data_IF_220781982070
#
_entry.id   IF_220781982070
#
_cell.length_a   1.000
_cell.length_b   1.000
_cell.length_c   1.000
_cell.angle_alpha   90.00
_cell.angle_beta   90.00
_cell.angle_gamma   90.00
#
_symmetry.space_group_name_H-M   'P 1'
#
loop_
_entity.id
_entity.type
_entity.pdbx_description
1 polymer ?
#
# COMPACT_ATOMS: atom_id res chain seq x y z
N UNK A 1 6.55 -14.81 -36.11
CA UNK A 1 7.54 -13.30 -35.47
C UNK A 1 7.32 -13.02 -34.24
N UNK A 2 8.31 -12.84 -34.13
CA UNK A 2 8.74 -12.52 -32.35
C UNK A 2 7.73 -11.26 -31.87
N UNK A 3 6.83 -11.19 -30.68
CA UNK A 3 6.39 -10.37 -29.97
C UNK A 3 7.40 -9.23 -29.78
N UNK A 4 6.89 -7.99 -30.57
CA UNK A 4 7.30 -7.02 -29.90
C UNK A 4 7.42 -6.58 -28.92
N UNK A 5 8.54 -6.88 -27.92
CA UNK A 5 8.56 -7.12 -26.50
C UNK A 5 8.67 -5.57 -26.24
N UNK A 6 7.48 -4.97 -25.76
CA UNK A 6 7.51 -3.39 -25.24
C UNK A 6 7.99 -3.61 -24.10
N UNK A 7 8.79 -2.43 -23.71
CA UNK A 7 10.07 -2.61 -22.08
C UNK A 7 9.01 -2.88 -20.97
N UNK A 8 7.84 -3.15 -20.94
CA UNK A 8 6.91 -3.73 -19.94
C UNK A 8 6.89 -5.11 -19.66
N UNK A 9 6.98 -5.70 -20.82
CA UNK A 9 7.21 -7.29 -20.89
C UNK A 9 9.15 -7.46 -20.98
N UNK A 10 9.75 -6.58 -21.21
CA UNK A 10 11.20 -7.35 -20.37
C UNK A 10 11.46 -7.52 -19.59
N UNK A 11 11.56 -8.80 -18.71
CA UNK A 11 11.71 -9.29 -17.87
C UNK A 11 13.50 -9.84 -17.70
N UNK A 12 14.45 -9.49 -19.01
CA UNK A 12 15.78 -9.69 -18.92
C UNK A 12 16.42 -9.26 -17.93
N UNK A 13 16.15 -9.34 -16.08
CA UNK A 13 16.92 -8.47 -15.61
C UNK A 13 15.85 -7.48 -15.00
N UNK A 14 16.50 -6.16 -14.63
CA UNK A 14 15.88 -4.94 -13.48
C UNK A 14 15.15 -4.52 -14.53
N UNK A 15 13.97 -3.77 -14.27
CA UNK A 15 13.12 -3.30 -14.53
C UNK A 15 13.66 -1.94 -15.49
N UNK A 16 13.64 -1.77 -16.55
CA UNK A 16 14.05 -0.48 -16.80
C UNK A 16 12.82 0.71 -17.25
N UNK A 17 12.69 1.28 -15.78
CA UNK A 17 11.96 2.02 -16.04
C UNK A 17 12.10 3.57 -16.32
N UNK A 18 13.33 3.62 -17.09
CA UNK A 18 13.28 5.04 -18.33
C UNK A 18 12.59 4.68 -19.06
N UNK A 19 12.07 3.39 -19.46
CA UNK A 19 11.48 3.06 -21.35
C UNK A 19 10.16 2.70 -20.61
N UNK A 20 9.87 3.16 -19.87
CA UNK A 20 8.14 2.89 -19.44
C UNK A 20 7.49 3.56 -19.48
N UNK A 21 6.25 3.55 -20.24
CA UNK A 21 5.33 4.40 -20.10
C UNK A 21 3.85 3.99 -19.68
N UNK A 22 3.03 4.93 -19.09
CA UNK A 22 1.61 4.28 -19.01
C UNK A 22 0.83 4.09 -19.45
N UNK A 23 0.61 4.48 -21.23
CA UNK A 23 -0.15 3.35 -22.25
C UNK A 23 0.32 2.08 -22.83
N UNK A 24 1.84 1.46 -22.24
CA UNK A 24 2.08 0.55 -22.32
C UNK A 24 1.93 -0.72 -21.39
N UNK A 25 0.83 -0.02 -20.37
CA UNK A 25 0.63 -1.03 -19.57
C UNK A 25 -0.73 -1.86 -20.04
N UNK A 26 -1.73 -1.81 -20.35
CA UNK A 26 -3.22 -2.19 -20.96
C UNK A 26 -2.41 -3.19 -21.45
N UNK A 27 -2.04 -2.87 -22.71
CA UNK A 27 -1.65 -3.69 -23.87
C UNK A 27 -1.18 -5.32 -22.91
N UNK A 28 0.15 -4.46 -22.32
CA UNK A 28 1.10 -5.87 -21.54
C UNK A 28 -0.09 -6.76 -20.70
N UNK A 29 -0.79 -5.91 -19.90
CA UNK A 29 -1.65 -6.39 -18.99
C UNK A 29 -2.73 -7.70 -19.57
N UNK A 30 -3.32 -7.26 -20.84
CA UNK A 30 -3.84 -8.09 -22.09
C UNK A 30 -3.85 -9.21 -22.02
N UNK A 31 -2.30 -9.20 -22.51
CA UNK A 31 -1.22 -10.19 -23.28
C UNK A 31 -1.06 -11.07 -22.16
N UNK A 32 -0.58 -10.77 -20.80
CA UNK A 32 -0.74 -11.42 -19.78
C UNK A 32 -1.50 -12.64 -19.14
N UNK A 33 -2.56 -11.80 -19.18
CA UNK A 33 -4.20 -12.31 -18.27
C UNK A 33 -4.69 -13.43 -19.62
N UNK A 34 -4.32 -13.09 -20.78
CA UNK A 34 -4.92 -13.95 -21.51
C UNK A 34 -3.65 -15.26 -21.90
N UNK A 35 -2.96 -15.13 -21.31
CA UNK A 35 -1.54 -16.29 -21.78
C UNK A 35 -1.75 -17.05 -19.99
N UNK A 36 -2.06 -16.30 -19.16
CA UNK A 36 -2.16 -17.10 -17.52
C UNK A 36 -3.35 -17.95 -17.24
N UNK A 37 -4.57 -17.37 -18.33
CA UNK A 37 -5.64 -17.79 -18.07
C UNK A 37 -5.62 -19.31 -18.87
N UNK A 38 -5.17 -19.27 -20.36
CA UNK A 38 -5.26 -20.74 -20.85
C UNK A 38 -4.42 -21.45 -20.55
N UNK A 39 -2.90 -21.01 -19.71
CA UNK A 39 -1.97 -21.91 -19.30
C UNK A 39 -2.51 -22.43 -18.10
N UNK A 40 -3.44 -22.22 -17.05
CA UNK A 40 -3.75 -22.58 -15.76
C UNK A 40 -4.70 -23.40 -15.72
N UNK A 41 -5.65 -22.67 -17.22
CA UNK A 41 -6.84 -23.76 -17.76
C UNK A 41 -6.35 -25.39 -17.92
N UNK A 42 -5.55 -25.24 -18.79
CA UNK A 42 -4.36 -26.34 -18.82
C UNK A 42 -4.00 -27.02 -17.67
N UNK A 43 -3.43 -26.28 -16.85
CA UNK A 43 -3.16 -26.79 -15.23
C UNK A 43 -3.57 -27.65 -14.42
N UNK A 44 -5.12 -26.63 -14.10
CA UNK A 44 -6.41 -27.28 -13.49
C UNK A 44 -6.82 -28.47 -13.94
N UNK A 45 -7.36 -28.80 -15.62
CA UNK A 45 -7.27 -30.08 -16.20
C UNK A 45 -6.93 -30.67 -15.95
N UNK A 46 -5.18 -30.81 -15.79
CA UNK A 46 -4.15 -31.99 -15.52
C UNK A 46 -4.34 -32.28 -13.67
N UNK A 47 -4.35 -31.06 -13.21
CA UNK A 47 -4.78 -31.67 -11.82
C UNK A 47 -5.70 -32.48 -11.14
N UNK A 48 -7.05 -32.34 -12.01
CA UNK A 48 -8.35 -33.14 -11.68
C UNK A 48 -8.05 -34.67 -12.25
N UNK A 49 -6.96 -34.53 -13.70
CA UNK A 49 -6.80 -36.07 -13.79
C UNK A 49 -6.13 -37.13 -12.99
N UNK A 50 -5.16 -36.57 -12.05
CA UNK A 50 -4.05 -37.47 -11.92
C UNK A 50 -4.04 -37.23 -10.39
N UNK A 51 -3.89 -38.51 -9.77
CA UNK A 51 -3.99 -38.70 -8.53
C UNK A 51 -2.66 -38.83 -7.46
N UNK A 52 -1.60 -38.35 -8.32
CA UNK A 52 -0.40 -38.27 -7.75
C UNK A 52 0.76 -37.75 -8.39
N UNK A 53 0.67 -36.36 -7.98
CA UNK A 53 1.15 -34.92 -7.87
C UNK A 53 1.91 -34.54 -6.78
N UNK A 54 3.04 -34.40 -7.82
CA UNK A 54 4.14 -33.72 -6.67
C UNK A 54 4.51 -32.39 -6.42
N UNK A 55 5.24 -31.89 -5.14
CA UNK A 55 5.10 -30.80 -4.92
C UNK A 55 6.03 -30.20 -6.29
N UNK A 56 7.38 -30.56 -6.72
CA UNK A 56 8.24 -30.34 -7.71
C UNK A 56 6.95 -29.77 -9.23
N UNK A 57 5.78 -30.48 -9.49
CA UNK A 57 5.63 -30.24 -10.47
C UNK A 57 3.94 -29.60 -10.72
N UNK A 58 3.67 -28.92 -9.37
CA UNK A 58 2.36 -27.89 -8.99
C UNK A 58 2.52 -26.59 -8.43
N UNK A 59 3.51 -26.74 -6.61
CA UNK A 59 3.71 -25.45 -6.79
C UNK A 59 4.64 -24.26 -7.47
N UNK A 60 6.09 -24.99 -8.17
CA UNK A 60 6.81 -24.45 -8.52
C UNK A 60 5.88 -23.88 -9.96
N UNK A 61 5.62 -24.97 -10.48
CA UNK A 61 5.03 -25.16 -12.07
C UNK A 61 3.66 -23.32 -12.04
N UNK A 62 2.41 -23.16 -10.54
CA UNK A 62 1.82 -22.18 -10.68
C UNK A 62 3.03 -20.73 -10.05
N UNK A 63 3.77 -20.89 -9.08
CA UNK A 63 4.63 -19.55 -9.29
C UNK A 63 5.40 -19.49 -11.12
N UNK A 64 5.81 -19.97 -11.73
CA UNK A 64 6.18 -19.88 -12.92
C UNK A 64 5.03 -19.13 -13.71
N UNK A 65 3.73 -19.41 -13.78
CA UNK A 65 2.49 -19.12 -14.45
C UNK A 65 2.14 -17.80 -13.80
N UNK A 66 2.33 -17.26 -12.61
CA UNK A 66 2.10 -15.96 -11.82
C UNK A 66 3.30 -15.48 -12.29
N UNK A 67 4.46 -15.19 -12.29
CA UNK A 67 5.19 -14.67 -12.30
C UNK A 67 5.41 -13.80 -13.07
N UNK A 68 5.12 -13.21 -14.73
CA UNK A 68 5.25 -12.60 -15.96
C UNK A 68 4.03 -11.56 -15.32
N UNK A 69 2.77 -11.91 -14.65
CA UNK A 69 1.92 -10.95 -14.72
C UNK A 69 2.28 -10.32 -13.32
N UNK A 70 2.78 -11.12 -12.42
CA UNK A 70 3.33 -10.28 -10.98
C UNK A 70 4.57 -9.58 -11.13
N UNK A 71 5.33 -9.97 -12.26
CA UNK A 71 6.62 -8.51 -12.43
C UNK A 71 5.85 -7.12 -13.10
N UNK A 72 4.86 -7.28 -14.00
CA UNK A 72 4.51 -5.98 -14.82
C UNK A 72 3.59 -5.20 -13.30
N UNK A 73 2.80 -6.45 -12.83
CA UNK A 73 1.77 -5.51 -11.73
C UNK A 73 2.38 -5.16 -10.97
N UNK A 74 4.17 -5.47 -10.27
CA UNK A 74 4.87 -5.10 -9.62
C UNK A 74 5.65 -3.85 -10.06
N UNK A 75 5.74 -3.67 -11.02
CA UNK A 75 6.35 -2.64 -12.14
C UNK A 75 5.31 -1.41 -12.03
N UNK A 76 4.32 -1.62 -12.57
CA UNK A 76 2.77 -0.63 -12.54
C UNK A 76 2.72 -0.39 -11.21
N UNK A 77 2.42 -1.13 -9.97
CA UNK A 77 2.32 -0.49 -8.65
C UNK A 77 3.26 0.18 -7.96
N UNK A 78 4.55 -0.09 -8.25
CA UNK A 78 6.19 0.39 -7.74
C UNK A 78 6.17 2.13 -8.33
N UNK A 79 5.53 2.05 -9.49
CA UNK A 79 5.37 3.11 -10.60
C UNK A 79 4.47 4.46 -9.89
N UNK A 80 3.24 3.55 -9.41
CA UNK A 80 2.07 4.34 -9.08
C UNK A 80 2.22 5.17 -8.09
N UNK A 81 2.87 4.81 -6.91
CA UNK A 81 3.73 5.13 -5.81
C UNK A 81 5.06 5.81 -5.48
N UNK A 82 5.69 6.14 -7.12
CA UNK A 82 6.80 6.53 -6.96
C UNK A 82 6.51 8.12 -8.20
N UNK A 83 6.08 7.48 -9.08
CA UNK A 83 5.59 8.66 -10.56
C UNK A 83 4.52 8.31 -10.63
N UNK A 84 3.30 8.45 -9.50
CA UNK A 84 1.57 9.03 -9.88
C UNK A 84 1.21 10.09 -10.62
N UNK A 85 0.80 9.93 -11.57
CA UNK A 85 0.19 10.70 -12.65
C UNK A 85 -1.09 10.40 -12.86
N UNK A 86 -2.17 11.59 -13.64
CA UNK A 86 -3.46 10.92 -14.50
C UNK A 86 -3.11 9.70 -15.32
N UNK A 87 -2.69 9.48 -15.93
CA UNK A 87 -2.35 8.74 -17.55
C UNK A 87 -1.94 6.91 -16.68
N UNK A 88 -0.91 7.24 -15.76
CA UNK A 88 -0.97 6.17 -14.95
C UNK A 88 -2.16 5.85 -14.08
N UNK A 89 -2.85 6.89 -13.32
CA UNK A 89 -3.89 6.09 -12.66
C UNK A 89 -4.41 5.41 -13.92
N UNK A 90 -5.47 6.54 -14.59
CA UNK A 90 -5.90 5.84 -15.67
C UNK A 90 -5.34 4.17 -16.09
N UNK A 91 -4.56 4.13 -16.67
CA UNK A 91 -3.67 2.92 -16.89
C UNK A 91 -4.11 1.76 -15.55
N UNK A 92 -3.84 2.08 -14.38
CA UNK A 92 -3.81 1.56 -13.44
C UNK A 92 -5.29 0.87 -13.22
N UNK A 93 -6.31 2.02 -13.05
CA UNK A 93 -7.27 1.42 -12.29
C UNK A 93 -8.20 0.86 -13.62
N UNK A 94 -8.13 0.94 -15.08
CA UNK A 94 -8.53 0.17 -15.88
C UNK A 94 -8.11 -1.57 -16.05
N UNK A 95 -7.00 -1.53 -15.27
CA UNK A 95 -6.12 -3.11 -15.40
C UNK A 95 -6.66 -3.52 -14.15
N UNK A 96 -6.52 -3.03 -13.07
CA UNK A 96 -6.99 -3.42 -11.63
C UNK A 96 -8.06 -4.49 -11.86
N UNK A 97 -9.04 -4.80 -11.89
CA UNK A 97 -9.76 -5.68 -11.96
C UNK A 97 -9.59 -6.73 -12.66
N UNK A 98 -9.09 -6.74 -14.06
CA UNK A 98 -8.53 -7.93 -14.71
C UNK A 98 -7.55 -8.80 -13.99
N UNK A 99 -6.51 -8.36 -12.96
CA UNK A 99 -5.56 -8.65 -12.45
C UNK A 99 -6.17 -9.06 -10.96
N UNK A 100 -7.02 -8.65 -10.56
CA UNK A 100 -7.76 -9.13 -9.20
C UNK A 100 -8.38 -10.43 -9.35
N UNK A 101 -9.31 -10.35 -10.96
CA UNK A 101 -9.52 -11.46 -11.28
C UNK A 101 -8.92 -12.93 -11.51
N UNK A 102 -7.77 -12.41 -11.91
CA UNK A 102 -6.82 -13.62 -12.36
C UNK A 102 -6.55 -13.99 -11.27
N UNK A 103 -5.60 -13.61 -9.86
CA UNK A 103 -5.42 -13.69 -8.92
C UNK A 103 -6.46 -14.58 -7.69
N UNK A 104 -7.76 -14.00 -8.04
CA UNK A 104 -8.86 -14.39 -7.68
C UNK A 104 -8.74 -16.20 -7.65
N UNK A 105 -8.80 -16.63 -9.08
CA UNK A 105 -8.91 -17.79 -10.00
C UNK A 105 -7.42 -18.64 -9.41
N UNK A 106 -6.60 -18.10 -9.13
CA UNK A 106 -5.42 -19.33 -8.38
C UNK A 106 -6.00 -19.45 -7.06
N UNK A 107 -6.73 -18.39 -6.15
CA UNK A 107 -6.62 -18.46 -4.67
C UNK A 107 -7.65 -19.46 -4.55
N UNK A 108 -8.95 -19.49 -5.23
CA UNK A 108 -10.50 -20.05 -5.46
C UNK A 108 -10.11 -21.64 -6.41
N UNK A 109 -9.15 -21.89 -7.00
CA UNK A 109 -9.06 -23.15 -7.60
C UNK A 109 -8.81 -24.92 -6.39
N UNK A 110 -9.96 -25.34 -6.79
CA UNK A 110 -10.17 -26.36 -6.18
C UNK A 110 -9.20 -27.70 -6.49
N UNK A 111 -9.03 -28.17 -8.24
CA UNK A 111 -8.35 -28.94 -8.10
C UNK A 111 -6.66 -28.71 -7.34
N UNK A 112 -6.56 -27.21 -7.53
CA UNK A 112 -4.55 -26.98 -7.21
C UNK A 112 -5.12 -26.75 -5.17
N UNK A 113 -6.30 -26.40 -4.47
CA UNK A 113 -5.85 -26.69 -3.04
C UNK A 113 -5.97 -28.59 -3.22
N UNK A 114 -6.98 -28.58 -3.64
CA UNK A 114 -6.73 -30.55 -3.55
C UNK A 114 -5.48 -31.22 -3.66
N UNK A 115 -4.93 -31.05 -4.81
CA UNK A 115 -3.80 -31.21 -5.30
C UNK A 115 -2.30 -30.83 -3.93
N UNK A 116 -2.34 -29.52 -3.23
CA UNK A 116 -2.03 -29.08 -2.62
C UNK A 116 -1.60 -30.00 -1.11
N UNK A 117 -3.41 -30.11 -0.73
CA UNK A 117 -3.66 -31.02 0.28
C UNK A 117 -3.29 -32.06 0.33
N UNK A 118 -3.17 -33.25 -0.88
CA UNK A 118 -2.90 -34.73 -1.08
C UNK A 118 -1.07 -34.45 -0.84
N UNK A 119 -0.34 -33.33 -1.21
CA UNK A 119 1.25 -33.45 -1.16
C UNK A 119 1.23 -33.46 0.26
N UNK A 120 0.63 -32.20 1.19
CA UNK A 120 0.43 -32.01 2.78
C UNK A 120 0.32 -33.19 3.32
N UNK A 121 -0.41 -34.22 3.04
CA UNK A 121 -1.09 -35.44 3.73
C UNK A 121 0.12 -36.19 3.69
N UNK A 122 0.86 -36.49 2.29
CA UNK A 122 1.90 -37.46 1.95
C UNK A 122 3.17 -37.31 2.85
N UNK A 123 3.20 -36.09 3.65
CA UNK A 123 4.36 -35.56 4.60
C UNK A 123 3.66 -36.06 6.15
N UNK A 124 2.65 -36.58 6.09
CA UNK A 124 2.03 -36.47 7.29
C UNK A 124 2.93 -37.97 8.30
N UNK A 125 3.15 -38.96 7.44
CA UNK A 125 4.06 -39.49 8.08
C UNK A 125 5.25 -39.56 8.51
N UNK A 126 5.74 -38.45 7.97
CA UNK A 126 7.03 -38.14 8.42
C UNK A 126 7.09 -37.07 10.15
N UNK A 127 6.05 -36.93 10.61
CA UNK A 127 5.96 -36.43 11.60
C UNK A 127 6.96 -36.64 12.76
N UNK A 128 7.92 -35.60 12.96
CA UNK A 128 8.85 -36.05 14.39
C UNK A 128 10.19 -36.80 14.01
N UNK A 129 11.07 -37.27 12.77
CA UNK A 129 11.86 -36.96 12.24
C UNK A 129 12.88 -35.72 11.86
N UNK A 130 14.08 -35.93 11.64
CA UNK A 130 15.04 -34.78 11.20
C UNK A 130 14.37 -34.12 9.47
N UNK A 131 13.39 -33.52 9.53
CA UNK A 131 13.39 -33.39 8.09
C UNK A 131 14.65 -32.35 7.52
N UNK A 132 14.79 -32.81 6.12
CA UNK A 132 16.06 -32.35 6.12
C UNK A 132 15.67 -30.65 4.94
N UNK A 133 16.44 -29.69 5.03
CA UNK A 133 16.02 -28.78 5.11
C UNK A 133 15.65 -27.81 4.01
N UNK A 134 15.96 -28.52 2.63
CA UNK A 134 14.85 -28.18 1.32
C UNK A 134 13.28 -28.95 1.47
N UNK A 135 13.10 -30.09 1.97
CA UNK A 135 11.72 -30.44 2.58
C UNK A 135 11.35 -29.83 3.51
N UNK A 136 12.03 -29.40 4.45
CA UNK A 136 10.80 -28.16 5.50
C UNK A 136 10.62 -27.04 4.53
N UNK A 137 11.17 -26.07 3.94
CA UNK A 137 10.70 -25.30 3.07
C UNK A 137 9.90 -25.36 2.30
N UNK A 138 9.90 -26.65 1.65
CA UNK A 138 8.86 -27.15 0.66
C UNK A 138 7.63 -27.51 1.53
N UNK A 139 7.08 -27.75 2.73
CA UNK A 139 6.37 -28.05 3.59
C UNK A 139 6.05 -26.54 4.05
N UNK A 140 6.59 -25.91 4.44
CA UNK A 140 6.35 -24.12 4.64
C UNK A 140 5.64 -23.87 3.43
N UNK A 141 6.40 -23.57 1.95
CA UNK A 141 6.11 -23.04 0.66
C UNK A 141 4.31 -23.58 0.87
N UNK A 142 3.90 -25.04 0.93
CA UNK A 142 2.25 -25.81 0.46
C UNK A 142 1.90 -25.64 1.57
N UNK A 143 1.91 -25.01 2.60
CA UNK A 143 1.32 -24.76 4.21
C UNK A 143 0.87 -22.98 4.07
N UNK A 144 2.19 -22.53 3.52
CA UNK A 144 1.38 -21.25 3.47
C UNK A 144 0.52 -20.74 2.13
N UNK A 145 0.58 -21.46 1.40
CA UNK A 145 -0.33 -21.43 -0.35
C UNK A 145 -1.66 -22.15 0.12
N UNK A 146 -1.94 -23.28 0.89
CA UNK A 146 -2.96 -23.55 1.68
C UNK A 146 -3.69 -22.42 2.55
N UNK A 147 -2.97 -21.73 3.67
CA UNK A 147 -3.79 -21.18 4.39
C UNK A 147 -3.84 -19.91 2.92
N UNK A 148 -3.09 -19.03 2.23
CA UNK A 148 -3.48 -18.09 1.51
C UNK A 148 -4.49 -18.81 0.42
N UNK A 149 -5.21 -19.42 0.01
CA UNK A 149 -6.24 -20.13 -1.01
C UNK A 149 -7.16 -20.10 0.61
N UNK A 150 -7.23 -20.90 1.36
CA UNK A 150 -8.36 -20.69 2.07
C UNK A 150 -9.20 -19.37 3.09
N UNK A 151 -7.57 -18.42 3.36
CA UNK A 151 -8.32 -16.69 3.28
C UNK A 151 -8.82 -15.97 1.51
N UNK A 152 -8.50 -16.80 0.74
CA UNK A 152 -8.91 -16.57 -0.73
C UNK A 152 -10.51 -17.11 -1.05
N UNK A 153 -10.75 -17.77 0.08
CA UNK A 153 -12.14 -18.40 -0.19
C UNK A 153 -12.90 -19.48 -1.23
N UNK A 154 -11.51 -20.27 -0.88
CA UNK A 154 -11.33 -21.24 -1.69
C UNK A 154 -12.24 -22.38 -1.11
N UNK A 155 -13.04 -22.30 0.01
CA UNK A 155 -14.11 -23.04 0.42
C UNK A 155 -15.88 -22.72 0.29
N UNK A 156 -15.53 -21.72 -0.32
CA UNK A 156 -16.55 -21.06 -0.24
C UNK A 156 -17.60 -21.39 -1.79
N UNK A 157 -18.82 -21.56 -1.58
CA UNK A 157 -19.38 -22.15 -2.97
C UNK A 157 -20.57 -21.18 -3.37
N UNK A 158 -21.11 -21.02 -4.57
CA UNK A 158 -22.61 -20.58 -5.19
C UNK A 158 -22.23 -19.48 -4.68
N UNK A 159 -23.49 -18.66 -4.14
CA UNK A 159 -23.99 -17.36 -3.85
C UNK A 159 -22.96 -16.41 -3.08
N UNK A 160 -22.25 -16.78 -1.93
CA UNK A 160 -21.40 -16.98 -1.05
C UNK A 160 -19.94 -16.50 -1.82
N UNK A 161 -19.44 -17.27 -2.89
CA UNK A 161 -17.97 -17.08 -3.92
C UNK A 161 -18.66 -15.87 -4.22
N UNK A 162 -19.63 -15.94 -4.89
CA UNK A 162 -19.88 -14.67 -5.64
C UNK A 162 -19.78 -13.27 -4.77
N UNK A 163 -20.88 -13.17 -4.00
CA UNK A 163 -20.36 -11.93 -3.28
C UNK A 163 -18.93 -11.43 -2.20
N UNK A 164 -18.45 -12.75 -2.17
CA UNK A 164 -16.81 -12.30 -1.54
C UNK A 164 -15.96 -12.07 -2.59
N UNK A 165 -16.31 -12.32 -3.91
CA UNK A 165 -15.53 -11.88 -5.32
C UNK A 165 -15.89 -10.35 -5.32
N UNK A 166 -17.07 -10.27 -5.55
CA UNK A 166 -17.22 -8.85 -5.70
C UNK A 166 -16.65 -7.66 -4.43
N UNK A 167 -16.77 -8.37 -3.19
CA UNK A 167 -16.30 -7.79 -1.79
C UNK A 167 -14.58 -7.55 -2.09
N UNK A 168 -13.97 -8.68 -2.31
CA UNK A 168 -12.94 -8.29 -3.02
C UNK A 168 -12.64 -7.35 -3.65
N UNK A 169 -13.22 -7.10 -4.76
CA UNK A 169 -12.82 -6.20 -5.79
C UNK A 169 -12.97 -4.66 -5.21
N UNK A 170 -14.29 -4.58 -4.79
CA UNK A 170 -14.61 -3.36 -4.19
C UNK A 170 -13.74 -2.63 -2.88
N UNK A 171 -13.06 -3.72 -2.61
CA UNK A 171 -11.92 -3.46 -1.39
C UNK A 171 -10.73 -3.10 -2.06
N UNK A 172 -10.58 -3.94 -3.06
CA UNK A 172 -9.16 -3.37 -3.94
C UNK A 172 -9.37 -1.30 -4.95
N UNK A 173 -10.84 -1.60 -5.22
CA UNK A 173 -11.02 0.03 -5.82
C UNK A 173 -10.70 0.73 -4.43
N UNK A 174 -11.65 0.73 -3.16
CA UNK A 174 -11.68 1.38 -2.33
C UNK A 174 -10.21 1.85 -1.86
N UNK A 175 -9.37 0.63 -1.83
CA UNK A 175 -7.85 1.14 -1.97
C UNK A 175 -7.02 2.19 -2.40
N UNK A 176 -6.99 1.56 -4.00
CA UNK A 176 -6.85 2.68 -4.71
C UNK A 176 -7.15 3.79 -4.96
N UNK A 177 -8.65 3.86 -4.25
CA UNK A 177 -9.11 5.47 -4.40
C UNK A 177 -8.83 6.34 -2.90
N UNK A 178 -8.90 5.48 -1.89
CA UNK A 178 -8.51 6.07 -0.46
C UNK A 178 -6.78 6.67 -0.90
N UNK A 179 -6.18 6.05 -1.65
CA UNK A 179 -4.91 6.14 -1.55
C UNK A 179 -4.12 7.70 -2.90
N UNK A 180 -5.49 7.59 -3.53
CA UNK A 180 -4.75 8.85 -4.28
C UNK A 180 -5.72 9.97 -3.90
N UNK A 181 -6.86 9.50 -3.34
CA UNK A 181 -7.29 11.46 -1.90
C UNK A 181 -6.31 11.20 -1.18
N UNK A 182 -5.37 10.87 -0.68
CA UNK A 182 -4.25 11.02 0.65
C UNK A 182 -3.52 11.55 -0.22
N UNK A 183 -2.61 11.47 -1.84
CA UNK A 183 -2.19 11.67 -2.28
C UNK A 183 -2.32 13.32 -2.91
N UNK A 184 -3.45 13.25 -3.19
CA UNK A 184 -4.75 14.69 -3.87
C UNK A 184 -4.32 15.44 -2.66
N UNK A 185 -5.05 14.98 -1.94
CA UNK A 185 -4.82 16.15 -0.68
C UNK A 185 -3.72 16.78 0.05
N UNK A 186 -2.58 15.65 -0.01
CA UNK A 186 -1.67 16.18 0.47
C UNK A 186 -1.05 17.53 -0.56
N UNK A 187 -1.18 17.11 -1.72
CA UNK A 187 -0.75 18.41 -2.96
C UNK A 187 -1.24 19.36 -3.15
N UNK A 188 -2.79 19.36 -2.94
CA UNK A 188 -3.38 20.28 -3.03
C UNK A 188 -3.22 21.97 -2.07
N UNK A 189 -2.26 21.79 -0.76
CA UNK A 189 -2.09 22.01 0.16
C UNK A 189 -0.78 22.89 -0.22
N UNK A 190 -1.11 24.08 -0.26
CA UNK A 190 0.59 24.99 -0.04
C UNK A 190 0.39 26.29 0.77
N UNK A 191 1.28 27.04 1.58
CA UNK A 191 1.43 28.30 2.26
C UNK A 191 2.43 28.44 1.65
N UNK A 192 2.52 29.57 0.70
CA UNK A 192 3.56 30.88 1.09
C UNK A 192 3.83 31.96 1.69
N UNK A 193 5.10 31.91 1.98
CA UNK A 193 5.77 32.77 3.12
C UNK A 193 6.64 34.04 1.69
N UNK A 194 6.37 34.59 2.22
CA UNK A 194 6.82 36.21 1.46
C UNK A 194 7.58 36.83 2.33
N UNK A 195 7.72 37.19 3.63
CA UNK A 195 8.43 38.02 4.76
C UNK A 195 9.33 37.53 5.25
N UNK A 196 10.26 38.17 5.42
CA UNK A 196 11.79 36.77 5.84
C UNK A 196 11.85 37.09 7.05
N UNK A 197 11.38 37.86 7.99
CA UNK A 197 10.51 38.14 9.32
C UNK A 197 9.96 36.42 9.67
N UNK A 198 9.08 35.93 9.31
CA UNK A 198 7.84 34.86 9.12
C UNK A 198 9.01 33.30 9.09
N UNK A 199 10.61 33.51 8.64
CA UNK A 199 10.89 32.21 8.57
C UNK A 199 12.55 33.06 9.30
N UNK A 200 12.37 33.78 10.28
CA UNK A 200 13.73 34.16 10.89
C UNK A 200 13.71 32.81 11.95
N UNK A 201 15.02 32.55 11.87
CA UNK A 201 15.36 30.76 12.45
C UNK A 201 15.17 29.35 11.76
N UNK A 202 14.69 29.38 10.87
CA UNK A 202 14.66 28.57 10.65
C UNK A 202 15.74 28.23 9.71
N UNK A 203 16.27 26.66 9.36
CA UNK A 203 17.38 26.30 9.18
C UNK A 203 16.91 26.41 7.63
N UNK A 204 18.85 26.76 6.69
CA UNK A 204 19.42 27.06 5.61
C UNK A 204 18.47 26.39 4.85
N UNK A 205 18.55 24.39 5.16
CA UNK A 205 18.21 23.43 4.16
C UNK A 205 16.52 23.51 3.91
N UNK A 206 15.90 24.04 5.17
CA UNK A 206 14.23 24.06 4.90
C UNK A 206 13.80 25.32 4.13
N UNK A 207 14.25 26.35 3.80
CA UNK A 207 14.72 27.38 3.31
C UNK A 207 14.86 27.49 1.77
N UNK A 208 15.93 26.56 1.85
CA UNK A 208 16.21 26.28 0.08
C UNK A 208 15.43 25.33 -0.32
N UNK A 209 14.85 24.40 0.54
CA UNK A 209 13.79 23.17 0.13
C UNK A 209 12.64 24.08 -0.51
N UNK A 210 12.11 24.64 0.05
CA UNK A 210 10.76 25.49 0.14
C UNK A 210 10.83 26.67 -0.70
N UNK A 211 12.20 27.43 -1.38
CA UNK A 211 11.92 28.20 -2.30
C UNK A 211 12.16 27.51 -3.63
N UNK A 212 12.75 26.36 -3.71
CA UNK A 212 13.02 25.17 -4.86
C UNK A 212 11.23 24.50 -5.13
N UNK A 213 10.63 24.73 -4.03
CA UNK A 213 9.40 24.08 -3.99
C UNK A 213 8.21 25.27 -4.97
N UNK A 214 8.50 26.43 -4.13
CA UNK A 214 7.89 27.32 -4.96
C UNK A 214 8.49 27.99 -6.79
N UNK A 215 9.54 27.58 -6.96
CA UNK A 215 10.15 27.28 -8.20
C UNK A 215 9.80 26.17 -9.52
N UNK A 216 9.63 25.18 -8.69
CA UNK A 216 8.61 24.10 -9.01
C UNK A 216 7.13 24.32 -9.42
N UNK A 217 7.27 24.93 -8.82
CA UNK A 217 5.14 24.81 -9.01
C UNK A 217 4.90 26.37 -9.56
N UNK A 218 5.81 27.37 -10.08
CA UNK A 218 5.88 28.47 -10.92
C UNK A 218 5.43 27.73 -12.55
N UNK A 219 6.64 26.91 -12.47
CA UNK A 219 6.94 25.66 -13.91
C UNK A 219 6.32 24.68 -14.28
N UNK A 220 5.33 24.32 -13.12
CA UNK A 220 4.04 23.40 -13.50
C UNK A 220 3.05 24.20 -13.75
N UNK A 221 2.93 25.55 -13.54
CA UNK A 221 1.61 26.21 -13.67
C UNK A 221 1.87 26.61 -15.15
N UNK A 222 2.89 27.18 -15.55
CA UNK A 222 3.07 27.95 -16.91
C UNK A 222 4.72 27.26 -17.04
N UNK A 223 4.61 26.23 -17.87
CA UNK A 223 6.29 25.42 -18.30
C UNK A 223 7.08 26.69 -19.11
N UNK A 224 6.51 27.37 -19.43
CA UNK A 224 7.56 28.12 -20.31
C UNK A 224 7.63 29.88 -19.54
N UNK A 225 6.95 29.93 -18.46
CA UNK A 225 7.58 30.62 -17.52
C UNK A 225 9.02 31.00 -17.40
N UNK A 226 9.40 32.42 -17.38
CA UNK A 226 10.75 32.85 -16.81
C UNK A 226 10.55 32.88 -15.31
N UNK A 227 10.98 31.70 -14.86
CA UNK A 227 10.64 31.46 -13.00
C UNK A 227 12.52 31.96 -12.54
N UNK A 228 12.33 32.93 -11.50
CA UNK A 228 13.55 33.33 -11.55
C UNK A 228 14.54 31.99 -10.51
N UNK A 229 15.80 31.90 -10.27
CA UNK A 229 16.64 31.15 -9.58
C UNK A 229 15.97 31.41 -8.33
N UNK A 230 15.57 30.04 -7.57
CA UNK A 230 15.31 30.17 -5.97
C UNK A 230 16.57 30.42 -5.26
N UNK A 231 15.91 31.70 -4.37
CA UNK A 231 16.79 32.04 -3.67
C UNK A 231 16.58 31.59 -1.89
N UNK A 232 17.39 31.06 -1.01
CA UNK A 232 17.12 30.32 -0.01
C UNK A 232 16.99 31.67 1.16
N UNK A 233 17.65 32.70 0.90
CA UNK A 233 17.41 33.60 2.00
C UNK A 233 16.04 35.15 1.67
N UNK A 234 16.15 34.85 0.47
CA UNK A 234 14.97 36.19 -0.38
C UNK A 234 13.68 35.59 -0.42
N UNK A 235 13.74 34.31 -0.30
CA UNK A 235 11.80 33.45 -0.36
C UNK A 235 11.41 34.11 -2.24
N UNK A 236 10.19 34.11 -2.65
CA UNK A 236 9.21 33.12 -1.65
C UNK A 236 9.31 31.52 -0.77
N UNK A 237 8.67 31.39 -0.13
CA UNK A 237 8.89 29.90 0.65
C UNK A 237 7.52 28.99 0.24
N UNK A 238 7.73 28.19 -0.46
CA UNK A 238 6.25 27.71 -0.80
C UNK A 238 6.49 26.28 0.52
N UNK A 239 5.71 26.14 1.36
CA UNK A 239 5.55 25.43 2.41
C UNK A 239 4.32 24.23 1.98
N UNK A 240 4.89 22.76 1.98
CA UNK A 240 3.61 21.76 1.54
C UNK A 240 3.26 20.62 2.74
N UNK A 241 2.43 19.94 2.71
CA UNK A 241 2.49 18.47 3.22
C UNK A 241 3.27 17.73 3.29
N UNK A 242 4.09 17.85 1.81
CA UNK A 242 5.25 16.35 2.13
C UNK A 242 6.11 16.41 3.06
N UNK A 243 6.09 14.92 3.43
CA UNK A 243 6.67 14.57 5.39
C UNK A 243 8.36 15.97 5.40
N UNK A 244 9.31 15.76 4.63
CA UNK A 244 10.13 16.95 4.96
C UNK A 244 9.66 18.41 5.33
N UNK A 245 8.85 18.74 4.13
CA UNK A 245 7.95 19.88 4.31
C UNK A 245 7.50 20.15 5.59
N UNK A 246 6.58 19.91 5.66
CA UNK A 246 5.12 19.68 7.10
C UNK A 246 6.52 19.49 8.54
N UNK A 247 7.73 18.49 8.46
CA UNK A 247 8.40 18.66 9.97
C UNK A 247 9.16 19.97 9.87
N UNK A 248 9.80 20.36 9.06
CA UNK A 248 10.48 21.51 9.46
C UNK A 248 9.94 22.71 9.76
N UNK A 249 8.12 22.92 8.54
CA UNK A 249 7.42 23.69 8.99
C UNK A 249 7.02 23.96 10.71
N UNK A 250 6.81 22.42 11.46
CA UNK A 250 6.40 22.90 12.84
C UNK A 250 7.10 22.39 13.49
N UNK A 251 8.41 22.11 13.06
CA UNK A 251 10.09 22.64 14.18
C UNK A 251 10.45 23.76 14.18
N UNK A 252 10.17 24.38 13.30
CA UNK A 252 11.43 25.93 13.09
C UNK A 252 10.51 27.66 12.44
N UNK A 253 9.44 27.32 12.40
CA UNK A 253 8.54 28.39 11.57
C UNK A 253 8.66 29.23 13.21
N UNK A 254 8.32 30.56 13.22
CA UNK A 254 8.41 31.10 14.27
C UNK A 254 7.11 31.76 15.09
N UNK A 255 6.16 31.85 13.46
CA UNK A 255 4.81 32.23 13.60
C UNK A 255 3.74 31.16 14.04
N UNK A 256 3.33 31.09 15.61
CA UNK A 256 2.19 30.04 15.92
C UNK A 256 0.80 29.89 14.95
N UNK A 257 0.76 30.84 14.14
CA UNK A 257 -0.50 30.73 13.56
C UNK A 257 -0.19 29.90 11.80
N UNK A 258 1.17 30.46 11.53
CA UNK A 258 1.38 29.34 10.47
C UNK A 258 1.66 28.39 11.03
N UNK A 259 1.98 28.01 11.63
CA UNK A 259 2.25 26.18 12.63
C UNK A 259 1.05 25.72 12.69
N UNK A 260 0.02 26.41 13.55
CA UNK A 260 -1.19 26.24 13.36
C UNK A 260 -2.32 26.07 12.05
N UNK A 261 -2.09 26.92 10.95
CA UNK A 261 -2.41 26.34 9.66
C UNK A 261 -2.01 25.48 8.76
N UNK A 262 -0.15 25.02 9.45
CA UNK A 262 -0.20 23.98 8.56
C UNK A 262 -0.70 22.70 9.33
N UNK A 263 -0.46 22.64 10.43
CA UNK A 263 -0.96 21.37 11.55
C UNK A 263 -2.27 20.84 10.73
N UNK A 264 -3.02 21.83 10.78
CA UNK A 264 -4.61 21.23 10.99
C UNK A 264 -4.51 21.19 9.24
N UNK A 265 -3.89 21.85 8.23
CA UNK A 265 -4.00 20.98 6.68
C UNK A 265 -4.02 20.04 6.83
N UNK A 266 -2.47 19.71 7.60
CA UNK A 266 -1.91 18.29 7.42
C UNK A 266 -2.54 16.89 8.02
N UNK A 267 -3.76 17.09 9.27
CA UNK A 267 -4.41 16.52 10.59
C UNK A 267 -5.95 16.42 9.60
N UNK A 268 -6.40 17.08 8.56
CA UNK A 268 -7.39 17.21 7.81
C UNK A 268 -7.19 16.69 6.82
N UNK A 269 -6.58 16.09 6.41
CA UNK A 269 -6.29 15.81 4.50
C UNK A 269 -7.14 14.68 4.41
N UNK A 270 -7.58 14.56 3.36
CA UNK A 270 -8.55 13.73 3.06
C UNK A 270 -9.81 13.41 3.36
N UNK A 271 -10.29 14.07 4.57
CA UNK A 271 -11.24 13.78 5.77
C UNK A 271 -12.67 14.72 5.16
N UNK A 272 -13.80 15.10 6.19
CA UNK A 272 -14.73 15.50 6.71
C UNK A 272 -14.67 16.84 6.19
N UNK A 273 -13.25 17.24 6.84
CA UNK A 273 -13.13 18.39 7.22
C UNK A 273 -12.52 19.75 6.15
N UNK A 274 -12.40 18.57 5.11
CA UNK A 274 -11.40 19.05 3.98
C UNK A 274 -12.19 19.13 2.20
N UNK A 275 -11.64 18.74 1.25
CA UNK A 275 -12.49 18.98 0.14
C UNK A 275 -13.12 17.13 -0.25
N UNK A 276 -14.50 17.70 -0.14
CA UNK A 276 -15.93 16.66 -0.40
C UNK A 276 -15.28 15.52 -0.85
N UNK A 277 -14.92 16.15 -2.23
CA UNK A 277 -14.46 15.15 -3.54
C UNK A 277 -13.30 13.77 -3.13
N UNK A 278 -12.48 14.23 -2.22
CA UNK A 278 -11.46 13.50 -1.59
C UNK A 278 -11.62 12.97 -0.18
N UNK A 279 -13.02 13.35 0.17
CA UNK A 279 -13.25 12.64 1.73
C UNK A 279 -12.81 10.98 1.71
N UNK A 280 -12.07 10.74 2.75
CA UNK A 280 -12.38 8.94 2.90
C UNK A 280 -12.64 8.59 4.23
N UNK A 281 -13.84 9.49 4.61
CA UNK A 281 -13.95 8.71 5.74
C UNK A 281 -15.25 7.63 5.44
N UNK A 282 -15.88 7.77 4.29
CA UNK A 282 -16.87 6.91 3.69
C UNK A 282 -16.28 6.07 3.44
N UNK A 283 -15.73 5.82 2.79
CA UNK A 283 -14.45 4.83 2.34
C UNK A 283 -14.42 3.65 3.90
N UNK A 284 -13.58 4.55 4.35
CA UNK A 284 -13.10 3.46 5.62
C UNK A 284 -14.17 3.10 6.31
N UNK A 285 -15.70 3.43 6.71
CA UNK A 285 -16.53 2.86 7.17
C UNK A 285 -16.85 1.89 6.02
N UNK A 286 -16.81 1.91 4.75
CA UNK A 286 -17.28 0.87 3.72
C UNK A 286 -16.24 -0.52 3.76
N UNK A 287 -14.71 0.04 3.79
CA UNK A 287 -13.93 -0.65 3.62
C UNK A 287 -13.77 -1.87 4.84
N UNK A 288 -14.32 -1.11 6.29
CA UNK A 288 -14.48 -1.72 7.53
C UNK A 288 -15.58 -2.68 7.27
N UNK A 289 -16.67 -2.31 6.81
CA UNK A 289 -17.61 -3.14 6.76
C UNK A 289 -17.45 -4.54 6.08
N UNK A 290 -17.07 -4.22 4.77
CA UNK A 290 -16.52 -5.46 4.28
C UNK A 290 -15.95 -6.05 4.79
N UNK A 291 -14.80 -5.47 5.38
CA UNK A 291 -13.73 -6.54 5.80
C UNK A 291 -14.43 -7.49 7.05
N UNK A 292 -15.29 -7.14 8.03
CA UNK A 292 -16.17 -7.55 8.47
C UNK A 292 -16.63 -8.49 8.25
N UNK A 293 -17.70 -8.24 7.30
CA UNK A 293 -18.10 -9.49 6.54
C UNK A 293 -17.75 -10.49 5.60
N UNK A 294 -16.48 -10.12 5.30
CA UNK A 294 -15.54 -10.87 4.49
C UNK A 294 -14.72 -12.01 5.21
N UNK A 295 -14.66 -11.22 6.48
CA UNK A 295 -14.13 -12.22 7.81
C UNK A 295 -15.18 -13.29 8.41
N UNK A 296 -16.21 -12.98 8.76
CA UNK A 296 -17.37 -13.36 9.02
C UNK A 296 -17.90 -14.68 7.93
N UNK A 297 -17.51 -14.60 6.68
CA UNK A 297 -17.74 -15.85 5.80
C UNK A 297 -16.90 -16.84 5.87
N UNK A 298 -15.31 -16.69 6.25
CA UNK A 298 -14.30 -17.10 6.36
C UNK A 298 -14.00 -18.13 8.00
N UNK A 299 -15.42 -17.58 8.79
CA UNK A 299 -15.49 -18.27 9.78
C UNK A 299 -14.83 -17.52 10.79
N UNK A 300 -14.12 -16.59 10.66
CA UNK A 300 -13.54 -15.81 12.01
C UNK A 300 -14.34 -14.19 12.59
N UNK A 301 -14.23 -14.32 14.05
CA UNK A 301 -15.47 -13.05 14.58
C UNK A 301 -15.28 -11.99 14.08
N UNK A 302 -13.97 -11.31 13.62
CA UNK A 302 -13.42 -10.32 13.19
C UNK A 302 -12.44 -10.20 12.07
N UNK A 303 -12.01 -8.89 11.85
CA UNK A 303 -10.62 -9.51 10.59
C UNK A 303 -9.62 -9.24 11.35
N UNK A 304 -9.19 -8.79 12.15
CA UNK A 304 -8.10 -9.18 13.19
C UNK A 304 -7.46 -10.08 13.25
N UNK A 305 -8.43 -11.15 13.74
CA UNK A 305 -8.44 -12.94 13.51
C UNK A 305 -7.84 -13.37 12.58
N UNK A 306 -8.61 -12.69 11.39
CA UNK A 306 -8.20 -12.72 10.43
C UNK A 306 -6.90 -12.77 9.63
N UNK A 307 -6.53 -11.34 10.06
CA UNK A 307 -5.32 -10.91 9.54
C UNK A 307 -4.36 -11.76 10.41
N UNK A 308 -4.30 -11.92 11.92
CA UNK A 308 -3.51 -13.11 12.47
C UNK A 308 -2.98 -14.02 11.88
N UNK A 309 -3.89 -14.92 11.17
CA UNK A 309 -3.80 -16.25 10.78
C UNK A 309 -2.62 -16.26 10.06
N UNK A 310 -1.84 -15.25 9.41
CA UNK A 310 -0.63 -15.31 8.73
C UNK A 310 0.46 -15.09 9.59
N UNK A 311 0.11 -14.15 10.60
CA UNK A 311 1.65 -13.82 11.44
C UNK A 311 1.87 -14.59 12.66
N UNK A 312 2.97 -14.30 13.02
CA UNK A 312 3.37 -14.86 14.51
C UNK A 312 2.90 -14.15 15.73
N UNK A 313 2.25 -13.45 16.02
CA UNK A 313 1.20 -12.96 16.81
C UNK A 313 -0.05 -14.40 17.47
N UNK A 314 0.27 -15.19 18.20
CA UNK A 314 -0.98 -16.07 18.23
C UNK A 314 -2.34 -15.40 18.08
N UNK A 315 -2.60 -13.98 18.96
CA UNK A 315 -4.40 -13.88 19.21
C UNK A 315 -4.08 -12.73 19.14
N UNK A 316 -5.75 -12.08 19.08
CA UNK A 316 -5.47 -10.33 19.39
C UNK A 316 -5.41 -10.24 20.64
N UNK A 317 -5.39 -10.99 22.01
CA UNK A 317 -5.34 -10.89 23.01
C UNK A 317 -3.99 -10.36 23.21
N UNK A 318 -3.14 -11.26 23.16
CA UNK A 318 -1.68 -11.17 22.85
C UNK A 318 -1.31 -10.12 22.23
N UNK A 319 -2.13 -9.42 21.04
CA UNK A 319 -1.58 -8.05 20.71
C UNK A 319 -1.76 -6.79 21.28
N UNK A 320 -3.29 -7.20 22.27
CA UNK A 320 -3.27 -6.21 22.66
C UNK A 320 -2.55 -5.84 24.13
N UNK A 321 -2.51 -7.10 25.11
CA UNK A 321 -1.37 -7.19 25.72
C UNK A 321 -0.40 -6.57 25.84
N UNK A 322 0.48 -6.90 25.17
CA UNK A 322 2.04 -6.45 24.39
C UNK A 322 1.38 -4.64 24.17
N UNK A 323 0.76 -4.36 23.57
CA UNK A 323 0.69 -2.60 23.59
C UNK A 323 0.02 -2.28 24.57
N UNK A 324 -0.91 -2.63 25.98
CA UNK A 324 -0.90 -2.17 26.96
C UNK A 324 0.10 -2.10 27.64
N UNK A 325 0.65 -3.05 27.67
CA UNK A 325 2.25 -3.13 28.37
C UNK A 325 3.36 -1.87 27.81
N UNK A 326 3.04 -1.21 26.79
CA UNK A 326 3.99 -0.24 25.77
C UNK A 326 3.38 0.81 26.36
N UNK A 327 2.07 0.95 26.32
CA UNK A 327 1.37 2.52 26.58
C UNK A 327 1.42 2.41 28.38
N UNK A 328 1.67 1.50 28.80
CA UNK A 328 1.84 1.76 30.94
C UNK A 328 3.21 2.48 30.99
N UNK A 329 3.60 1.22 29.85
CA UNK A 329 5.51 2.29 30.43
C UNK A 329 5.68 3.78 29.95
N UNK A 330 5.03 3.79 28.57
CA UNK A 330 4.91 5.22 27.65
C UNK A 330 4.66 6.36 28.32
N UNK A 331 3.11 5.75 28.77
CA UNK A 331 2.42 7.30 29.31
C UNK A 331 3.39 8.39 30.46
N UNK A 332 3.65 7.46 31.54
CA UNK A 332 4.32 8.34 32.31
C UNK A 332 5.66 9.33 31.61
N UNK A 333 6.25 8.48 30.86
CA UNK A 333 7.37 9.61 30.13
C UNK A 333 6.69 10.73 29.33
N UNK A 334 5.59 10.23 28.40
CA UNK A 334 5.46 11.21 27.75
C UNK A 334 4.56 12.36 28.81
N UNK A 335 3.74 12.39 29.63
CA UNK A 335 3.50 13.33 30.41
C UNK A 335 4.55 14.14 31.10
N UNK A 336 5.28 13.50 31.62
CA UNK A 336 6.91 14.00 31.96
C UNK A 336 7.71 14.90 30.60
N UNK A 337 7.43 14.56 29.83
CA UNK A 337 7.97 14.97 28.12
C UNK A 337 7.30 16.29 28.17
N UNK A 338 5.47 15.97 28.62
CA UNK A 338 4.97 17.47 27.87
C UNK A 338 5.00 18.42 29.10
N UNK A 339 4.79 17.89 30.37
CA UNK A 339 5.29 19.13 31.40
C UNK A 339 6.64 19.83 31.05
N UNK A 340 7.87 19.10 30.60
CA UNK A 340 9.23 19.70 30.47
C UNK A 340 9.35 20.68 29.45
N UNK A 341 8.32 20.18 28.36
CA UNK A 341 7.91 21.37 26.95
C UNK A 341 6.88 22.98 26.98
N UNK A 342 5.95 22.28 28.49
CA UNK A 342 5.17 23.36 28.86
C UNK A 342 5.63 23.99 29.53
N UNK A 343 6.82 23.76 30.66
CA UNK A 343 7.56 24.63 31.43
C UNK A 343 8.37 25.39 30.45
N UNK A 344 9.01 24.89 29.77
CA UNK A 344 9.83 25.61 28.54
C UNK A 344 9.32 26.55 28.11
N UNK A 345 8.48 26.20 27.49
CA UNK A 345 7.22 27.42 26.68
C UNK A 345 6.82 28.36 27.49
N UNK A 346 6.36 28.31 28.57
CA UNK A 346 6.21 29.40 29.86
C UNK A 346 7.93 29.85 29.91
N UNK A 347 8.63 29.50 30.13
CA UNK A 347 10.30 30.38 30.35
C UNK A 347 10.25 31.18 29.60
N UNK A 348 10.00 31.26 28.28
CA UNK A 348 10.47 31.67 27.14
C UNK A 348 9.27 32.77 26.72
N UNK A 349 8.49 32.31 26.80
CA UNK A 349 7.35 32.49 25.78
C UNK A 349 6.14 33.66 26.78
N UNK A 350 6.34 33.46 27.45
CA UNK A 350 5.91 34.73 28.86
C UNK A 350 4.08 34.56 28.98
N UNK A 351 3.55 35.19 29.30
CA UNK A 351 1.94 35.48 29.79
C UNK A 351 1.21 34.52 28.90
N UNK A 352 1.22 34.26 27.11
CA UNK A 352 0.58 33.96 26.44
C UNK A 352 0.36 32.40 26.67
N UNK A 353 1.23 32.14 27.06
CA UNK A 353 2.00 30.04 27.29
C UNK A 353 1.05 29.78 28.94
N UNK A 354 0.57 30.90 29.74
CA UNK A 354 0.12 31.11 31.01
C UNK A 354 -0.14 29.50 31.06
N UNK A 355 -1.49 29.06 30.85
CA UNK A 355 -2.92 28.12 31.19
C UNK A 355 -2.50 26.79 30.52
#
# INVERSE_FOLDING_TARGET
SSPSSTPMLDQDGPPRFSSIDPPQLPPAVTELLEKLEADFSAMESKLSEDDGTSYDEVLPAVERLQEPLGYVWGVAGHLNGVKNGDELREAYEKNQPGVVQAMTKFSQSRPLYDALKGIESSWEDATGKDVEFEEGQRRRAVSNSLRSMTLGGVGLEGEEKEKFNDMRMRLAELATKFGNHVLDATKAFSLTIEDAADVEGVPASAKAMWAQSHAMHLKSEDPEADVPEPDAEKGPWRVTLDGPSYIAALSHLPNRSQRETVYRASVSRASDLGDEDKNNVPLIYEILSIKKDMSTMLGFDNFAEQSLAGKMAPTVEAVTELTDLVAEKAIPAAKKELAEITDLARSVGGDDYAE
#
